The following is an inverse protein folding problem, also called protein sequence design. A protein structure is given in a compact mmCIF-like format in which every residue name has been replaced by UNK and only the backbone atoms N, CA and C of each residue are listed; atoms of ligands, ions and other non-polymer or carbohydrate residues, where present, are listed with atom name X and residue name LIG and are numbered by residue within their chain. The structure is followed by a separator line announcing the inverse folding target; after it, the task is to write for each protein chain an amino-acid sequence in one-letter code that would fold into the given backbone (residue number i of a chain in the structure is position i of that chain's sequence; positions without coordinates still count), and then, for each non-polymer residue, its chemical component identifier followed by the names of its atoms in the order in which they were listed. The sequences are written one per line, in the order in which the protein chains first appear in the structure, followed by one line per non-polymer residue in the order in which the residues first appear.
data_IF_486766227775
#
_entry.id   IF_486766227775
#
_cell.length_a   1.000
_cell.length_b   1.000
_cell.length_c   1.000
_cell.angle_alpha   90.00
_cell.angle_beta   90.00
_cell.angle_gamma   90.00
#
_symmetry.space_group_name_H-M   'P 1'
#
loop_
_entity.id
_entity.type
_entity.pdbx_description
1 polymer ?
#
# COMPACT_ATOMS: atom_id res chain seq x y z
N UNK A 1 -6.16 -8.03 -6.84
CA UNK A 1 -4.39 -7.78 -6.55
C UNK A 1 -3.90 -8.74 -7.96
N UNK A 2 -2.77 -8.27 -8.98
CA UNK A 2 -2.51 -9.26 -9.91
C UNK A 2 -0.94 -9.09 -9.76
N UNK A 3 -0.67 -10.42 -9.67
CA UNK A 3 0.99 -10.99 -9.71
C UNK A 3 1.43 -11.35 -10.91
N UNK A 4 2.48 -11.25 -11.21
CA UNK A 4 3.27 -11.01 -12.29
C UNK A 4 4.44 -12.32 -11.98
N UNK A 5 4.29 -13.27 -12.43
CA UNK A 5 5.17 -14.32 -12.42
C UNK A 5 6.57 -14.45 -13.71
N UNK A 6 7.66 -14.49 -12.67
CA UNK A 6 9.31 -14.55 -13.67
C UNK A 6 9.46 -15.64 -13.66
N UNK A 7 9.91 -16.82 -14.69
CA UNK A 7 10.71 -17.85 -14.50
C UNK A 7 11.71 -17.75 -15.09
N UNK A 8 12.60 -18.60 -14.97
CA UNK A 8 13.93 -19.50 -15.30
C UNK A 8 15.01 -18.05 -14.32
N UNK A 9 14.79 -17.93 -13.28
CA UNK A 9 15.65 -17.32 -12.12
C UNK A 9 16.59 -17.92 -11.61
N UNK A 10 17.86 -17.25 -12.35
CA UNK A 10 18.90 -17.94 -11.88
C UNK A 10 20.49 -16.30 -11.69
N UNK A 11 21.37 -16.70 -10.50
CA UNK A 11 22.09 -15.71 -10.08
C UNK A 11 22.70 -15.38 -11.12
N UNK A 12 22.94 -13.78 -11.31
CA UNK A 12 24.20 -13.34 -11.98
C UNK A 12 25.14 -13.30 -11.16
N UNK A 13 26.23 -12.45 -11.79
CA UNK A 13 27.58 -12.21 -10.81
C UNK A 13 27.26 -11.29 -9.79
N UNK A 14 27.62 -11.26 -8.65
CA UNK A 14 27.32 -10.28 -7.40
C UNK A 14 28.28 -9.09 -7.94
N UNK A 15 27.58 -7.69 -7.44
CA UNK A 15 28.09 -6.38 -7.60
C UNK A 15 28.12 -5.88 -6.92
N UNK A 16 28.97 -5.71 -5.88
CA UNK A 16 29.41 -4.55 -4.38
C UNK A 16 28.99 -3.19 -4.90
N UNK A 17 27.86 -2.61 -4.29
CA UNK A 17 27.56 -1.62 -4.62
C UNK A 17 27.79 -0.42 -3.13
N UNK A 18 27.98 0.45 -3.08
CA UNK A 18 28.81 1.49 -1.52
C UNK A 18 28.04 1.10 -0.67
N UNK A 19 27.00 0.83 -0.67
CA UNK A 19 25.82 1.17 0.86
C UNK A 19 25.10 0.05 1.05
N UNK A 20 24.64 -1.06 -0.01
CA UNK A 20 23.59 -2.28 0.41
C UNK A 20 24.63 -3.27 -0.85
N UNK A 21 24.46 -4.89 -0.06
CA UNK A 21 24.71 -5.83 -0.76
C UNK A 21 23.62 -6.01 -1.71
N UNK A 22 23.50 -6.55 -3.07
CA UNK A 22 22.34 -6.85 -3.81
C UNK A 22 22.69 -7.92 -4.45
N UNK A 23 21.62 -8.93 -5.03
CA UNK A 23 21.69 -9.96 -5.36
C UNK A 23 21.44 -9.72 -7.04
N UNK A 24 22.08 -9.79 -8.08
CA UNK A 24 21.52 -9.98 -9.48
C UNK A 24 20.83 -11.48 -9.54
N UNK A 25 20.04 -11.37 -10.00
CA UNK A 25 19.67 -12.36 -10.86
C UNK A 25 18.80 -12.31 -12.47
N UNK A 26 19.06 -13.27 -12.77
CA UNK A 26 18.75 -13.78 -14.52
C UNK A 26 17.64 -13.99 -14.42
N UNK A 27 16.64 -13.42 -15.84
CA UNK A 27 15.06 -13.87 -15.60
C UNK A 27 14.70 -14.39 -17.17
N UNK A 28 13.79 -14.83 -17.58
CA UNK A 28 13.14 -15.07 -18.68
C UNK A 28 12.69 -14.31 -18.92
N UNK A 29 12.89 -13.22 -20.13
CA UNK A 29 11.73 -12.09 -20.75
C UNK A 29 10.57 -12.54 -20.92
N UNK A 30 9.85 -11.90 -20.56
CA UNK A 30 8.17 -12.39 -20.98
C UNK A 30 7.63 -12.24 -22.09
N UNK A 31 6.97 -13.00 -22.70
CA UNK A 31 6.55 -12.69 -23.99
C UNK A 31 5.59 -11.54 -24.82
N UNK A 32 6.13 -11.39 -26.13
CA UNK A 32 5.77 -9.95 -26.36
C UNK A 32 6.93 -8.91 -26.87
N UNK A 33 6.55 -7.34 -26.74
CA UNK A 33 7.29 -6.29 -26.22
C UNK A 33 8.82 -6.44 -25.40
N UNK A 34 8.76 -7.53 -24.85
CA UNK A 34 10.38 -7.66 -24.01
C UNK A 34 11.09 -8.33 -24.66
N UNK A 35 10.31 -9.26 -26.04
CA UNK A 35 11.68 -9.69 -26.64
C UNK A 35 11.52 -9.37 -28.06
N UNK A 36 10.95 -8.17 -28.29
CA UNK A 36 11.36 -7.67 -29.62
C UNK A 36 12.74 -7.51 -30.39
N UNK A 37 12.33 -8.03 -31.65
CA UNK A 37 14.06 -8.07 -32.47
C UNK A 37 15.09 -6.78 -32.46
N UNK A 38 14.22 -5.98 -31.82
CA UNK A 38 15.10 -4.21 -31.86
C UNK A 38 15.72 -4.42 -30.15
N UNK A 39 16.62 -4.27 -29.93
CA UNK A 39 16.90 -3.85 -28.60
C UNK A 39 16.70 -3.02 -27.65
N UNK A 40 16.51 -1.46 -29.20
CA UNK A 40 15.86 -0.26 -29.24
C UNK A 40 14.99 -0.47 -28.06
N UNK A 41 13.63 -1.15 -28.67
CA UNK A 41 12.43 -1.28 -28.69
C UNK A 41 12.34 -2.41 -27.41
N UNK A 42 12.90 -3.05 -26.88
CA UNK A 42 12.61 -4.03 -25.63
C UNK A 42 13.35 -2.91 -24.50
N UNK A 43 14.24 -2.06 -24.67
CA UNK A 43 14.60 -0.98 -23.61
C UNK A 43 13.56 -0.08 -23.60
N UNK A 44 12.74 -0.07 -24.55
CA UNK A 44 11.91 1.11 -24.27
C UNK A 44 10.47 0.40 -23.96
N UNK A 45 10.41 -0.53 -23.86
CA UNK A 45 9.08 -1.52 -23.26
C UNK A 45 9.46 -1.51 -21.74
N UNK A 46 10.66 -1.95 -21.01
CA UNK A 46 10.89 -1.98 -19.71
C UNK A 46 11.09 -0.31 -19.47
N UNK A 47 11.55 0.71 -20.06
CA UNK A 47 11.23 1.94 -19.35
C UNK A 47 9.46 2.19 -19.23
N UNK A 48 8.72 1.95 -20.21
CA UNK A 48 7.61 2.04 -19.85
C UNK A 48 6.41 0.87 -18.60
N UNK A 49 6.98 -0.35 -18.60
CA UNK A 49 6.58 -1.44 -17.97
C UNK A 49 6.36 -0.98 -16.62
N UNK A 50 4.98 -1.52 -15.93
CA UNK A 50 5.13 -1.39 -14.78
C UNK A 50 5.45 -2.77 -13.66
N UNK A 51 6.14 -3.46 -14.76
CA UNK A 51 6.81 -5.04 -14.11
C UNK A 51 7.65 -4.42 -13.11
N UNK A 52 8.35 -4.81 -12.37
CA UNK A 52 9.72 -5.12 -11.98
C UNK A 52 10.37 -3.54 -11.50
N UNK A 53 9.26 -2.66 -10.96
CA UNK A 53 9.55 -1.58 -10.52
C UNK A 53 10.64 -1.22 -9.39
N UNK A 54 11.33 -0.44 -9.29
CA UNK A 54 12.38 0.31 -8.25
C UNK A 54 11.64 0.10 -7.41
N UNK A 55 12.45 -0.54 -5.87
CA UNK A 55 11.35 -0.61 -4.85
C UNK A 55 10.60 -1.16 -4.86
N UNK A 56 9.68 -2.11 -5.80
CA UNK A 56 8.49 -3.13 -5.71
C UNK A 56 9.09 -4.15 -4.51
N UNK A 57 8.32 -4.61 -3.75
CA UNK A 57 8.18 -5.93 -3.21
C UNK A 57 8.21 -7.09 -3.99
N UNK A 58 9.18 -7.80 -3.64
CA UNK A 58 9.02 -9.41 -4.53
C UNK A 58 9.65 -10.54 -3.80
N UNK A 59 8.85 -11.75 -4.74
CA UNK A 59 9.29 -13.08 -3.77
C UNK A 59 9.80 -13.73 -4.84
N UNK A 60 11.26 -14.13 -4.14
CA UNK A 60 11.82 -15.51 -4.65
C UNK A 60 11.10 -16.86 -4.08
N UNK A 61 10.52 -17.66 -5.36
CA UNK A 61 10.49 -18.96 -4.39
C UNK A 61 11.10 -20.16 -5.47
N UNK A 62 11.45 -20.77 -4.08
CA UNK A 62 12.42 -21.87 -4.46
C UNK A 62 11.69 -23.46 -4.17
N UNK A 63 11.16 -24.20 -5.13
CA UNK A 63 10.12 -25.36 -5.34
C UNK A 63 10.85 -26.42 -5.32
N UNK A 64 11.12 -26.82 -4.58
CA UNK A 64 11.59 -28.60 -4.39
C UNK A 64 10.59 -29.45 -4.26
N UNK A 65 11.18 -30.99 -4.54
CA UNK A 65 10.29 -31.77 -4.19
C UNK A 65 9.86 -32.16 -2.36
N UNK A 66 8.69 -31.62 -2.13
CA UNK A 66 8.59 -31.80 -0.76
C UNK A 66 8.79 -30.82 0.33
N UNK A 67 9.46 -29.13 -0.61
CA UNK A 67 9.82 -28.46 0.32
C UNK A 67 9.97 -27.13 -1.16
N UNK A 68 9.13 -25.85 0.10
CA UNK A 68 9.48 -24.59 -0.40
C UNK A 68 9.86 -23.57 0.29
N UNK A 69 10.57 -22.91 -0.55
CA UNK A 69 11.23 -22.13 0.48
C UNK A 69 10.98 -20.38 -0.39
N UNK A 70 11.00 -19.26 0.48
CA UNK A 70 10.40 -18.07 0.14
C UNK A 70 11.37 -17.06 0.60
N UNK A 71 11.95 -16.24 -0.28
CA UNK A 71 13.05 -15.20 0.06
C UNK A 71 12.26 -14.16 -0.55
N UNK A 72 12.00 -13.16 0.22
CA UNK A 72 11.65 -11.55 0.44
C UNK A 72 12.85 -10.85 0.14
N UNK A 73 12.41 -9.33 -0.70
CA UNK A 73 12.97 -8.51 -1.21
C UNK A 73 12.62 -7.30 -2.08
N UNK A 74 13.36 -6.18 -2.04
CA UNK A 74 12.45 -5.50 -3.07
C UNK A 74 13.70 -5.06 -3.95
N UNK A 75 13.46 -5.06 -5.36
CA UNK A 75 13.74 -4.87 -6.57
C UNK A 75 14.77 -3.22 -6.12
N UNK A 76 16.21 -3.68 -6.72
CA UNK A 76 17.07 -2.67 -6.47
C UNK A 76 17.59 -1.81 -7.91
N UNK A 77 17.16 -2.46 -9.41
CA UNK A 77 17.77 -1.94 -10.44
C UNK A 77 16.61 -0.96 -11.21
N UNK A 78 16.71 0.16 -11.26
CA UNK A 78 16.11 1.22 -12.10
C UNK A 78 15.51 0.54 -13.41
N UNK A 79 14.42 1.01 -14.24
CA UNK A 79 14.11 0.69 -15.41
C UNK A 79 15.27 0.53 -16.51
N UNK A 80 15.83 1.79 -16.37
CA UNK A 80 17.24 1.76 -17.34
C UNK A 80 17.87 0.69 -17.42
N UNK A 81 18.50 0.43 -16.04
CA UNK A 81 19.34 -0.92 -15.47
C UNK A 81 18.99 -2.06 -16.08
N UNK A 82 17.19 -2.23 -16.23
CA UNK A 82 16.61 -3.57 -16.88
C UNK A 82 16.81 -2.96 -18.67
N UNK A 83 16.51 -2.17 -18.91
CA UNK A 83 16.65 -1.86 -20.00
C UNK A 83 17.74 -1.86 -21.02
N UNK A 84 18.77 -2.05 -20.30
CA UNK A 84 20.19 -1.84 -20.76
C UNK A 84 20.45 -3.12 -21.15
N UNK A 85 20.32 -4.28 -19.65
CA UNK A 85 20.07 -5.83 -20.26
C UNK A 85 19.43 -6.52 -20.95
N UNK A 86 18.33 -5.20 -21.36
CA UNK A 86 17.11 -6.30 -22.10
C UNK A 86 18.09 -5.82 -24.01
N UNK A 87 18.73 -5.02 -23.71
CA UNK A 87 19.32 -4.62 -25.12
C UNK A 87 20.16 -5.59 -25.83
N UNK A 88 21.08 -5.87 -24.74
CA UNK A 88 21.87 -7.20 -24.95
C UNK A 88 21.61 -8.48 -25.34
N UNK A 89 20.01 -9.21 -24.39
CA UNK A 89 19.89 -10.33 -24.61
C UNK A 89 18.22 -10.03 -24.82
N UNK A 90 17.88 -10.78 -26.17
CA UNK A 90 16.34 -10.86 -25.91
C UNK A 90 15.24 -11.71 -25.00
N UNK A 91 16.24 -13.14 -24.59
CA UNK A 91 15.49 -14.04 -24.21
C UNK A 91 15.39 -13.59 -22.72
N UNK A 92 16.64 -13.46 -21.81
CA UNK A 92 17.15 -13.23 -20.77
C UNK A 92 16.90 -11.29 -20.37
N UNK A 93 16.76 -11.13 -18.88
CA UNK A 93 16.72 -9.56 -18.48
C UNK A 93 17.86 -9.88 -17.07
N UNK A 94 18.70 -9.27 -16.74
CA UNK A 94 19.04 -9.14 -15.37
C UNK A 94 18.86 -8.06 -14.67
N UNK A 95 18.34 -8.56 -13.29
CA UNK A 95 17.93 -7.22 -12.39
C UNK A 95 18.14 -7.62 -11.37
N UNK A 96 18.71 -6.63 -9.91
CA UNK A 96 19.26 -6.92 -8.98
C UNK A 96 18.35 -6.42 -7.73
N UNK A 97 18.25 -7.40 -7.05
CA UNK A 97 17.38 -7.60 -5.48
C UNK A 97 18.21 -7.28 -4.57
N UNK A 98 17.29 -6.35 -3.49
CA UNK A 98 18.08 -6.35 -2.10
C UNK A 98 17.05 -7.09 -1.38
N UNK A 99 17.43 -8.59 -0.98
CA UNK A 99 16.33 -8.99 -0.16
C UNK A 99 16.75 -9.15 1.03
N UNK A 100 16.18 -9.20 2.22
CA UNK A 100 15.79 -9.06 3.37
C UNK A 100 16.10 -10.19 4.18
N UNK A 101 16.30 -11.58 3.75
CA UNK A 101 17.08 -12.37 4.23
C UNK A 101 19.18 -12.80 3.45
N UNK A 102 20.14 -12.49 3.89
CA UNK A 102 20.96 -12.62 4.24
C UNK A 102 21.55 -14.49 3.63
N UNK A 103 20.51 -15.58 3.92
CA UNK A 103 20.75 -16.70 2.82
C UNK A 103 20.66 -16.39 2.11
N UNK A 104 20.22 -16.71 1.38
CA UNK A 104 20.04 -16.02 0.17
C UNK A 104 21.41 -15.17 -0.80
N UNK A 105 21.57 -14.04 -0.05
CA UNK A 105 22.94 -13.36 -0.22
C UNK A 105 24.38 -14.23 -0.28
N UNK A 106 24.53 -15.25 0.67
CA UNK A 106 25.05 -16.35 1.13
C UNK A 106 25.09 -17.09 -0.09
N UNK A 107 24.20 -17.98 -0.42
CA UNK A 107 24.01 -18.71 -1.42
C UNK A 107 24.70 -17.87 -2.85
N UNK A 108 24.15 -16.65 -3.18
CA UNK A 108 24.84 -16.10 -4.56
C UNK A 108 26.38 -15.92 -4.54
N UNK A 109 26.89 -15.70 -3.28
CA UNK A 109 28.45 -15.41 -3.00
C UNK A 109 28.90 -16.16 -2.95
N UNK A 110 28.80 -17.76 -2.18
CA UNK A 110 29.26 -19.06 -2.89
C UNK A 110 29.00 -19.76 -4.28
N UNK A 111 28.27 -18.60 -5.26
CA UNK A 111 28.22 -19.54 -6.58
C UNK A 111 27.63 -20.51 -6.57
N UNK A 112 26.56 -21.13 -5.67
CA UNK A 112 25.94 -22.15 -5.39
C UNK A 112 24.53 -21.64 -6.08
N UNK A 113 24.06 -22.93 -7.24
CA UNK A 113 22.96 -22.77 -8.03
C UNK A 113 21.66 -22.63 -7.47
N UNK A 114 20.69 -21.53 -7.93
CA UNK A 114 19.68 -22.07 -7.71
C UNK A 114 18.60 -22.60 -7.42
N UNK A 115 19.26 -23.75 -8.32
CA UNK A 115 18.67 -24.83 -8.53
C UNK A 115 19.90 -25.88 -8.49
N UNK A 116 19.49 -26.98 -7.60
CA UNK A 116 20.80 -27.83 -7.14
C UNK A 116 20.13 -29.20 -7.92
N UNK A 117 19.12 -29.49 -8.57
CA UNK A 117 18.66 -30.43 -9.20
C UNK A 117 17.79 -30.23 -10.41
N UNK A 118 17.37 -30.78 -11.66
CA UNK A 118 16.62 -30.33 -12.39
C UNK A 118 15.33 -30.63 -11.94
N UNK A 119 14.72 -30.89 -10.57
CA UNK A 119 12.99 -30.49 -10.33
C UNK A 119 13.38 -29.98 -9.19
N UNK A 120 14.21 -28.90 -9.35
CA UNK A 120 14.15 -27.81 -8.73
C UNK A 120 13.80 -26.75 -9.52
N UNK A 121 12.67 -25.94 -9.16
CA UNK A 121 12.22 -24.23 -9.77
C UNK A 121 11.98 -23.27 -9.01
N UNK A 122 13.05 -22.08 -10.00
CA UNK A 122 12.82 -21.06 -8.70
C UNK A 122 11.91 -19.74 -10.07
N UNK A 123 11.04 -19.06 -9.43
CA UNK A 123 10.26 -17.79 -10.09
C UNK A 123 10.25 -16.81 -8.94
N UNK A 124 10.38 -15.67 -9.70
CA UNK A 124 9.97 -14.83 -9.26
C UNK A 124 8.91 -14.15 -9.35
N UNK A 125 8.26 -13.71 -8.21
CA UNK A 125 6.90 -12.79 -8.11
C UNK A 125 6.91 -11.48 -7.95
N UNK A 126 6.60 -10.78 -8.70
CA UNK A 126 6.05 -9.18 -8.35
C UNK A 126 4.96 -8.85 -8.54
N UNK A 127 4.91 -8.00 -7.54
CA UNK A 127 3.21 -7.76 -6.85
C UNK A 127 3.06 -5.89 -7.44
N UNK A 128 3.99 -5.44 -7.80
CA UNK A 128 4.21 -3.84 -8.46
C UNK A 128 3.82 -3.01 -7.32
N UNK A 129 3.91 -3.91 -5.94
CA UNK A 129 3.23 -2.75 -4.29
C UNK A 129 5.15 -2.07 -4.17
N UNK A 130 4.85 -0.81 -4.30
CA UNK A 130 6.30 -0.13 -3.92
C UNK A 130 6.49 0.03 -2.15
N UNK A 131 7.08 -1.19 -1.81
CA UNK A 131 7.61 -1.31 -0.51
C UNK A 131 8.25 -0.20 0.62
N UNK A 132 8.71 0.51 -0.19
CA UNK A 132 9.27 1.53 0.11
C UNK A 132 8.62 2.92 0.66
N UNK A 133 7.19 3.24 0.22
CA UNK A 133 6.42 3.77 0.56
C UNK A 133 5.21 3.19 1.66
N UNK A 134 5.48 1.92 2.19
CA UNK A 134 4.87 1.16 3.04
C UNK A 134 5.34 0.97 4.21
N UNK A 135 7.20 0.90 4.05
CA UNK A 135 7.66 0.00 4.80
C UNK A 135 7.95 0.94 6.15
N UNK A 136 8.09 2.33 6.50
CA UNK A 136 7.85 3.14 7.27
C UNK A 136 6.91 3.22 8.44
N UNK A 137 5.52 2.74 7.66
CA UNK A 137 4.16 2.69 8.63
C UNK A 137 4.83 1.67 9.58
N UNK A 138 4.79 0.32 8.44
CA UNK A 138 4.56 -1.06 8.95
C UNK A 138 5.73 -0.90 10.18
N UNK A 139 6.94 -0.34 10.31
CA UNK A 139 8.19 -0.26 11.30
C UNK A 139 7.53 0.44 12.33
N UNK A 140 6.84 1.12 12.26
CA UNK A 140 5.98 1.86 12.89
C UNK A 140 5.17 1.11 13.89
N UNK A 141 4.28 0.32 13.17
CA UNK A 141 3.52 -0.39 13.89
C UNK A 141 3.84 -1.73 14.28
N UNK A 142 4.89 -1.92 14.11
CA UNK A 142 5.63 -3.14 14.38
C UNK A 142 6.50 -2.39 16.10
N UNK A 143 6.46 -1.42 16.13
CA UNK A 143 7.51 -0.76 17.79
C UNK A 143 5.81 -0.06 17.98
N UNK A 144 4.77 -0.37 17.74
CA UNK A 144 3.94 0.43 18.70
C UNK A 144 3.50 -0.97 19.85
N UNK A 145 3.12 0.13 21.40
CA UNK A 145 2.30 -1.19 22.19
C UNK A 145 1.03 -0.74 21.89
N UNK A 146 0.46 -2.18 21.38
CA UNK A 146 -0.98 -2.43 21.26
C UNK A 146 -1.76 -1.45 22.54
N UNK A 147 -1.26 -1.44 23.72
CA UNK A 147 -2.32 -0.93 24.70
C UNK A 147 -1.98 0.84 24.75
N UNK A 148 -1.11 1.69 23.17
CA UNK A 148 -0.79 3.01 23.44
C UNK A 148 -1.51 3.51 22.41
N UNK A 149 -2.20 2.29 21.06
CA UNK A 149 -2.96 3.05 20.61
C UNK A 149 -4.47 3.48 20.66
N UNK A 150 -4.34 4.89 20.73
CA UNK A 150 -6.12 5.53 21.21
C UNK A 150 -6.94 4.81 20.63
N UNK A 151 -8.10 4.47 21.50
CA UNK A 151 -9.34 3.44 20.84
C UNK A 151 -8.87 2.40 20.51
N UNK A 152 -7.67 1.66 20.74
CA UNK A 152 -7.49 0.56 20.24
C UNK A 152 -8.85 -0.80 19.74
N UNK A 153 -9.90 -0.53 21.19
CA UNK A 153 -10.68 -1.34 20.87
C UNK A 153 -11.86 -1.20 19.96
N UNK A 154 -11.76 0.09 19.20
CA UNK A 154 -12.83 0.35 18.05
C UNK A 154 -12.07 0.04 16.57
N UNK A 155 -11.09 0.53 17.14
CA UNK A 155 -9.89 0.24 15.42
C UNK A 155 -9.20 -1.09 15.24
N UNK A 156 -9.38 -2.10 16.34
CA UNK A 156 -9.08 -3.54 16.34
C UNK A 156 -10.25 -4.31 15.98
N UNK A 157 -11.34 -3.71 16.18
CA UNK A 157 -12.90 -4.51 16.66
C UNK A 157 -12.95 -5.65 15.06
N UNK A 158 -13.05 -6.73 15.45
CA UNK A 158 -12.82 -7.84 14.44
C UNK A 158 -14.56 -8.17 13.86
N UNK A 159 -15.39 -7.59 14.89
CA UNK A 159 -17.07 -7.70 14.58
C UNK A 159 -17.63 -6.78 13.75
N UNK A 160 -18.56 -6.81 13.58
CA UNK A 160 -19.72 -6.37 12.81
C UNK A 160 -19.63 -4.68 13.17
N UNK A 161 -19.39 -3.94 12.66
CA UNK A 161 -19.22 -2.07 13.07
C UNK A 161 -20.36 -1.77 13.87
N UNK A 162 -21.26 -2.06 12.52
CA UNK A 162 -22.75 -1.63 13.69
C UNK A 162 -23.25 -2.58 15.16
N UNK A 163 -22.55 -3.14 15.11
CA UNK A 163 -22.39 -3.86 16.55
C UNK A 163 -21.85 -3.17 17.85
N UNK A 164 -20.94 -1.88 17.29
CA UNK A 164 -20.23 -1.50 18.25
C UNK A 164 -20.92 -0.09 18.72
N UNK A 165 -21.61 -0.20 19.84
CA UNK A 165 -22.11 0.89 20.38
C UNK A 165 -21.43 2.19 20.74
N UNK A 166 -20.75 2.59 19.74
CA UNK A 166 -20.22 4.56 19.91
C UNK A 166 -21.16 4.98 20.28
N UNK A 167 -20.67 5.20 21.41
CA UNK A 167 -21.88 6.52 22.36
C UNK A 167 -21.26 8.22 21.49
N UNK A 168 -22.37 8.56 21.84
CA UNK A 168 -21.86 9.86 21.86
C UNK A 168 -20.79 10.46 22.80
N UNK A 169 -20.32 11.93 22.34
CA UNK A 169 -18.57 11.94 22.81
C UNK A 169 -18.68 12.50 24.54
N UNK A 170 -17.66 11.76 25.04
CA UNK A 170 -17.75 12.02 26.73
C UNK A 170 -18.13 13.92 27.34
N UNK A 171 -17.30 14.59 26.39
CA UNK A 171 -17.34 15.79 26.33
C UNK A 171 -18.91 16.59 26.31
N UNK A 172 -19.65 15.74 25.46
CA UNK A 172 -20.99 16.04 24.75
C UNK A 172 -22.25 16.04 25.78
N UNK A 173 -21.48 14.81 26.74
CA UNK A 173 -22.63 13.76 27.87
C UNK A 173 -22.67 15.81 28.50
N UNK A 174 -22.34 16.41 29.21
CA UNK A 174 -22.35 17.31 30.11
C UNK A 174 -24.08 18.11 29.59
N UNK A 175 -24.80 18.23 30.77
CA UNK A 175 -26.27 18.99 30.64
C UNK A 175 -26.04 20.11 29.86
N UNK A 176 -26.94 20.52 28.92
CA UNK A 176 -27.05 21.68 28.17
C UNK A 176 -25.91 21.97 26.89
N UNK A 177 -24.97 20.82 26.80
CA UNK A 177 -23.70 20.98 25.96
C UNK A 177 -24.28 20.78 24.40
N UNK A 178 -24.30 22.08 23.67
CA UNK A 178 -25.04 22.11 22.15
C UNK A 178 -23.64 22.27 21.29
N UNK A 179 -23.44 22.23 19.72
CA UNK A 179 -22.84 22.32 18.93
C UNK A 179 -23.68 23.19 18.27
N UNK A 180 -22.45 24.89 18.35
CA UNK A 180 -22.87 25.74 17.44
C UNK A 180 -22.51 25.56 15.94
N UNK A 181 -23.38 25.62 15.33
CA UNK A 181 -23.30 25.03 13.99
C UNK A 181 -23.61 26.41 12.85
N UNK A 182 -23.83 27.80 13.00
CA UNK A 182 -24.21 28.86 12.85
C UNK A 182 -22.71 29.08 11.45
N UNK A 183 -21.70 29.13 12.15
CA UNK A 183 -20.60 29.03 10.97
C UNK A 183 -20.29 28.59 9.92
N UNK A 184 -21.27 27.30 9.74
CA UNK A 184 -21.55 26.34 8.54
C UNK A 184 -22.42 26.81 7.44
N UNK A 185 -23.51 28.05 8.26
CA UNK A 185 -24.10 28.81 7.25
C UNK A 185 -24.49 29.70 6.18
N UNK A 186 -24.70 29.37 5.41
CA UNK A 186 -24.77 31.08 3.98
C UNK A 186 -25.09 31.63 4.22
N UNK A 187 -24.31 32.87 3.99
CA UNK A 187 -25.23 34.38 4.46
C UNK A 187 -26.33 34.53 4.51
N UNK A 188 -26.65 35.15 5.18
CA UNK A 188 -28.26 35.78 6.02
C UNK A 188 -29.21 34.15 5.97
N UNK A 189 -28.65 33.08 6.61
CA UNK A 189 -29.15 31.77 6.75
C UNK A 189 -29.28 31.59 8.47
N UNK A 190 -29.74 31.08 9.19
CA UNK A 190 -29.01 30.49 10.70
C UNK A 190 -29.84 29.19 10.91
N UNK A 191 -28.93 28.52 11.48
CA UNK A 191 -28.67 26.88 12.06
C UNK A 191 -29.15 26.76 13.16
N UNK A 192 -29.51 26.19 14.01
CA UNK A 192 -29.48 25.77 15.63
C UNK A 192 -29.08 25.11 15.56
N UNK A 193 -28.47 25.51 16.73
CA UNK A 193 -27.73 24.86 17.93
C UNK A 193 -27.90 23.42 18.10
N UNK A 194 -26.84 22.01 17.56
CA UNK A 194 -26.89 20.71 17.95
C UNK A 194 -26.80 20.39 19.07
N UNK A 195 -27.87 19.59 19.58
CA UNK A 195 -27.86 18.97 21.01
C UNK A 195 -27.99 17.38 20.56
N UNK A 196 -26.95 16.78 20.41
CA UNK A 196 -26.30 15.07 20.43
C UNK A 196 -27.10 14.14 20.95
N UNK A 197 -27.66 14.92 22.26
CA UNK A 197 -28.27 13.49 23.28
C UNK A 197 -29.56 13.86 22.65
N UNK A 198 -30.23 14.91 21.75
CA UNK A 198 -31.65 15.16 21.18
C UNK A 198 -31.86 14.37 19.95
N UNK A 199 -32.13 13.33 19.44
CA UNK A 199 -32.57 12.50 18.39
C UNK A 199 -33.17 13.85 17.33
N UNK A 200 -34.33 14.79 17.93
CA UNK A 200 -35.65 15.44 17.15
C UNK A 200 -33.64 16.48 17.00
N UNK A 201 -33.11 16.87 17.65
CA UNK A 201 -32.20 18.23 17.47
C UNK A 201 -31.17 17.35 16.18
N UNK A 202 -31.00 16.10 16.16
CA UNK A 202 -29.97 15.88 15.20
C UNK A 202 -31.11 15.89 14.01
N UNK A 203 -31.80 15.89 13.94
CA UNK A 203 -32.76 15.62 12.11
C UNK A 203 -32.93 16.52 11.98
N UNK A 204 -33.39 17.84 13.07
CA UNK A 204 -33.47 19.00 12.51
C UNK A 204 -32.41 19.49 12.30
N UNK A 205 -30.96 19.27 13.08
CA UNK A 205 -29.54 19.60 12.42
C UNK A 205 -29.12 19.21 11.09
N UNK A 206 -29.41 18.08 10.44
CA UNK A 206 -28.86 17.56 9.46
C UNK A 206 -30.13 18.25 8.13
N UNK A 207 -31.46 18.35 8.35
CA UNK A 207 -32.30 19.34 7.43
C UNK A 207 -31.77 20.75 7.17
N UNK A 208 -31.73 21.37 8.53
CA UNK A 208 -31.25 22.33 8.16
C UNK A 208 -29.57 22.99 7.71
N UNK A 209 -29.04 22.41 7.93
CA UNK A 209 -27.34 22.03 6.86
C UNK A 209 -27.57 21.82 5.66
N UNK A 210 -28.55 21.12 4.92
CA UNK A 210 -28.65 20.69 3.92
C UNK A 210 -29.34 21.43 3.16
N UNK A 211 -30.48 22.50 3.66
CA UNK A 211 -30.53 23.75 3.05
C UNK A 211 -30.01 25.58 3.09
N UNK A 212 -29.10 24.87 4.23
CA UNK A 212 -28.63 26.37 5.00
C UNK A 212 -27.24 26.39 4.78
N UNK A 213 -26.56 25.35 4.50
CA UNK A 213 -24.88 25.33 4.18
C UNK A 213 -24.65 25.16 2.95
N UNK A 214 -23.46 25.34 2.17
CA UNK A 214 -22.80 24.78 1.12
C UNK A 214 -22.73 23.24 1.21
N UNK A 215 -22.59 22.45 2.07
CA UNK A 215 -21.86 20.94 2.13
C UNK A 215 -23.31 20.43 1.10
N UNK A 216 -22.98 19.15 0.78
CA UNK A 216 -23.64 18.37 -0.29
C UNK A 216 -24.10 17.40 1.03
N UNK A 217 -25.17 16.58 0.50
CA UNK A 217 -25.79 15.20 1.96
C UNK A 217 -24.68 14.92 2.39
N UNK A 218 -23.78 14.13 1.74
CA UNK A 218 -23.02 13.21 2.04
C UNK A 218 -22.01 13.95 2.93
N UNK A 219 -21.39 15.00 3.32
CA UNK A 219 -20.88 15.71 4.44
C UNK A 219 -21.94 16.68 5.03
N UNK A 220 -22.59 16.78 4.89
CA UNK A 220 -23.99 16.82 6.03
C UNK A 220 -23.93 15.61 7.38
N UNK A 221 -23.97 14.47 6.44
CA UNK A 221 -24.08 13.32 6.94
C UNK A 221 -23.00 12.87 7.90
N UNK A 222 -22.11 12.91 7.30
CA UNK A 222 -20.75 12.99 7.79
C UNK A 222 -20.41 13.58 9.11
N UNK A 223 -20.70 15.06 8.78
CA UNK A 223 -20.62 15.96 9.97
C UNK A 223 -21.10 15.60 10.65
N UNK A 224 -22.53 14.94 11.07
CA UNK A 224 -23.52 15.16 12.29
C UNK A 224 -22.81 13.67 12.84
N UNK A 225 -22.51 12.81 11.96
CA UNK A 225 -22.25 11.56 12.45
C UNK A 225 -20.65 11.40 13.27
N UNK A 226 -20.11 12.20 12.87
CA UNK A 226 -18.92 12.67 13.42
C UNK A 226 -19.26 13.55 15.47
N UNK A 227 -20.30 14.65 15.07
CA UNK A 227 -20.09 15.11 16.12
C UNK A 227 -21.50 14.17 16.63
N UNK A 228 -21.80 13.33 16.80
CA UNK A 228 -22.63 12.45 17.30
C UNK A 228 -21.93 11.34 17.85
N UNK A 229 -21.23 10.83 17.33
CA UNK A 229 -19.88 9.93 18.10
C UNK A 229 -18.45 10.04 18.44
N UNK A 230 -18.42 9.34 19.47
CA UNK A 230 -17.16 9.45 20.49
C UNK A 230 -16.05 9.07 19.06
N UNK A 231 -16.16 7.81 18.41
CA UNK A 231 -15.49 7.88 17.40
C UNK A 231 -15.69 7.65 15.65
N UNK A 232 -15.27 8.34 14.66
CA UNK A 232 -15.97 7.86 13.32
C UNK A 232 -14.82 8.05 12.28
N UNK A 233 -14.82 7.29 11.73
CA UNK A 233 -14.24 7.30 10.52
C UNK A 233 -14.86 7.43 9.02
N UNK A 234 -14.29 8.72 8.42
CA UNK A 234 -14.56 9.31 7.00
C UNK A 234 -13.50 9.20 6.28
N UNK A 235 -13.99 8.50 5.31
CA UNK A 235 -13.58 8.30 3.54
C UNK A 235 -14.00 9.42 2.72
N UNK A 236 -12.95 10.08 2.52
CA UNK A 236 -13.52 11.43 1.00
C UNK A 236 -12.86 11.43 0.09
N UNK A 237 -12.78 11.87 -1.02
CA UNK A 237 -11.47 12.56 -1.52
C UNK A 237 -11.49 13.57 -0.97
N UNK A 238 -10.27 14.28 -0.86
CA UNK A 238 -9.64 15.41 -0.38
C UNK A 238 -9.41 16.22 -1.63
N UNK A 239 -10.62 17.02 -2.32
CA UNK A 239 -10.60 18.28 -3.13
C UNK A 239 -9.89 19.15 -2.65
N UNK A 240 -8.29 18.98 -2.76
CA UNK A 240 -7.56 20.06 -2.72
C UNK A 240 -7.96 20.98 -3.71
N UNK A 241 -8.74 22.11 -3.27
CA UNK A 241 -9.41 23.31 -3.87
C UNK A 241 -7.85 24.26 -4.26
N UNK A 242 -7.01 24.41 -4.95
CA UNK A 242 -5.86 25.03 -5.07
C UNK A 242 -6.64 26.42 -5.13
N UNK A 243 -6.63 27.27 -4.41
CA UNK A 243 -7.03 28.57 -4.46
C UNK A 243 -5.06 29.51 -4.49
#
# INVERSE_FOLDING_TARGET
MFFHLHTGARFAPVKAERRRFTTGLLLDAPKGGARDPSGKKRAEYWEHSKRLQHGSLVALILISPGRSQVFLGTIASTAADIGESAKADAETIQLRISFFDAEIELMALRRQPISIDTSTYAVLLDNSVMFESVNPFLRTLQNVEPTSIPFSDVISYSGHVRSLGVGVPRYARIPQFRFNLQCLARPGMSIPSLDVNNAASVAIARRQLSRSSNLDPSQVNALVDTLTREVSLIQGFVLSSLF
#
